data_IF_336959899598
#
_entry.id   IF_336959899598
#
_cell.length_a   1.000
_cell.length_b   1.000
_cell.length_c   1.000
_cell.angle_alpha   90.00
_cell.angle_beta   90.00
_cell.angle_gamma   90.00
#
_symmetry.space_group_name_H-M   'P 1'
#
loop_
_entity.id
_entity.type
_entity.pdbx_description
1 polymer ?
#
# COMPACT_ATOMS: atom_id res chain seq x y z
N UNK A 1 8.70 -5.65 4.44
CA UNK A 1 7.34 -6.44 4.65
C UNK A 1 7.58 -6.86 3.25
N UNK A 2 6.92 -8.25 2.54
CA UNK A 2 6.38 -8.19 1.81
C UNK A 2 5.79 -7.41 0.64
N UNK A 3 6.36 -7.17 -0.37
CA UNK A 3 5.46 -6.68 -1.28
C UNK A 3 4.57 -7.47 -2.43
N UNK A 4 3.25 -7.18 -2.37
CA UNK A 4 2.96 -7.59 -3.44
C UNK A 4 2.55 -6.87 -4.77
N UNK A 5 2.27 -7.23 -6.45
CA UNK A 5 1.95 -6.60 -7.28
C UNK A 5 0.49 -6.79 -7.60
N UNK A 6 0.29 -5.49 -8.35
CA UNK A 6 -1.30 -5.68 -8.33
C UNK A 6 -1.33 -5.27 -9.69
N UNK A 7 -2.18 -5.80 -10.35
CA UNK A 7 -2.65 -5.12 -11.87
C UNK A 7 -4.13 -4.84 -11.28
N UNK A 8 -4.15 -3.88 -12.18
CA UNK A 8 -5.38 -2.77 -12.44
C UNK A 8 -5.22 -2.38 -14.10
N UNK A 9 -6.80 -2.60 -14.73
CA UNK A 9 -7.26 -2.46 -15.89
C UNK A 9 -7.74 -1.20 -15.71
N UNK A 10 -7.04 0.05 -16.45
CA UNK A 10 -7.49 1.19 -16.65
C UNK A 10 -7.84 1.91 -18.18
N UNK A 11 -8.44 2.77 -18.68
CA UNK A 11 -8.12 3.46 -19.87
C UNK A 11 -7.06 4.61 -20.10
N UNK A 12 -6.33 4.10 -21.45
CA UNK A 12 -5.21 4.44 -21.52
C UNK A 12 -5.06 6.05 -21.32
N UNK A 13 -6.14 6.64 -22.13
CA UNK A 13 -6.10 8.37 -21.85
C UNK A 13 -6.98 9.03 -20.56
N UNK A 14 -7.14 8.07 -19.96
CA UNK A 14 -7.41 8.52 -18.50
C UNK A 14 -6.08 8.39 -17.63
N UNK A 15 -5.50 7.52 -17.81
CA UNK A 15 -3.58 7.12 -17.29
C UNK A 15 -2.93 8.30 -18.07
N UNK A 16 -3.04 8.49 -19.20
CA UNK A 16 -2.30 9.75 -19.52
C UNK A 16 -2.24 10.94 -18.73
N UNK A 17 -4.06 11.50 -19.29
CA UNK A 17 -4.26 12.54 -18.40
C UNK A 17 -3.96 12.82 -17.11
N UNK A 18 -4.01 11.88 -15.86
CA UNK A 18 -3.63 12.14 -14.74
C UNK A 18 -2.16 12.05 -14.56
N UNK A 19 -1.42 11.20 -15.14
CA UNK A 19 0.33 11.34 -15.09
C UNK A 19 0.55 13.35 -15.53
N UNK A 20 0.06 13.60 -16.26
CA UNK A 20 -0.16 15.10 -16.43
C UNK A 20 -0.21 15.87 -15.52
N UNK A 21 -1.49 15.95 -15.06
CA UNK A 21 -2.06 16.50 -13.84
C UNK A 21 -1.27 16.20 -12.83
N UNK A 22 -0.75 15.12 -12.16
CA UNK A 22 -0.53 14.69 -10.92
C UNK A 22 0.60 15.30 -11.17
N UNK A 23 1.72 15.02 -12.48
CA UNK A 23 3.06 15.46 -11.96
C UNK A 23 3.31 17.49 -12.05
N UNK A 24 1.99 18.46 -12.48
CA UNK A 24 1.95 19.80 -12.44
C UNK A 24 1.32 19.52 -10.50
N UNK A 25 1.13 18.95 -9.76
CA UNK A 25 1.05 18.82 -8.66
C UNK A 25 2.24 18.52 -8.19
N UNK A 26 3.56 18.20 -8.75
CA UNK A 26 4.09 17.67 -7.51
C UNK A 26 4.18 16.08 -7.10
N UNK A 27 3.11 15.72 -7.58
CA UNK A 27 2.66 14.33 -7.34
C UNK A 27 2.93 12.83 -8.11
N UNK A 28 3.04 11.65 -7.96
CA UNK A 28 2.56 10.79 -9.06
C UNK A 28 1.91 9.77 -9.12
N UNK A 29 1.40 9.17 -9.91
CA UNK A 29 -0.07 8.26 -9.85
C UNK A 29 0.34 6.78 -9.10
N UNK A 30 1.18 6.36 -8.96
CA UNK A 30 1.50 5.40 -8.10
C UNK A 30 1.44 5.34 -6.68
N UNK A 31 2.23 6.94 -6.27
CA UNK A 31 2.00 7.60 -5.03
C UNK A 31 0.64 7.37 -4.57
N UNK A 32 -0.14 8.39 -5.41
CA UNK A 32 -1.88 8.44 -5.05
C UNK A 32 -2.74 7.27 -4.73
N UNK A 33 -2.15 6.13 -5.59
CA UNK A 33 -2.81 4.98 -5.18
C UNK A 33 -2.58 4.42 -4.31
N UNK A 34 -1.22 4.17 -4.23
CA UNK A 34 -0.39 3.71 -2.66
C UNK A 34 -1.51 4.37 -1.84
N UNK A 35 -1.16 5.69 -1.20
CA UNK A 35 -2.21 6.47 -0.23
C UNK A 35 -3.64 5.93 -0.48
N UNK A 36 -4.07 5.91 -1.52
CA UNK A 36 -5.66 5.33 -1.47
C UNK A 36 -5.97 3.64 -1.23
N UNK A 37 -4.41 2.93 -1.20
CA UNK A 37 -4.30 1.64 -0.35
C UNK A 37 -4.79 1.69 0.84
N UNK A 38 -4.50 2.65 1.47
CA UNK A 38 -3.54 2.47 3.26
C UNK A 38 -5.49 3.15 3.19
N UNK A 39 -5.77 4.01 2.83
CA UNK A 39 -7.05 4.73 3.18
C UNK A 39 -8.28 3.37 2.99
N UNK A 40 -8.17 2.81 1.89
CA UNK A 40 -9.28 1.81 1.67
C UNK A 40 -9.19 0.75 2.92
N UNK A 41 -7.75 0.53 3.52
CA UNK A 41 -7.77 -0.43 4.77
C UNK A 41 -8.18 -0.13 5.65
N UNK A 42 -8.14 1.21 6.21
CA UNK A 42 -8.25 1.79 7.58
C UNK A 42 -9.83 2.25 7.64
N UNK A 43 -10.42 2.10 6.26
CA UNK A 43 -12.12 2.43 6.06
C UNK A 43 -12.58 0.77 6.20
N UNK A 44 -12.40 0.09 5.64
CA UNK A 44 -12.94 -1.60 5.24
C UNK A 44 -12.72 -2.31 6.45
N UNK A 45 -11.51 -2.47 6.85
CA UNK A 45 -10.99 -3.40 7.61
C UNK A 45 -11.04 -3.14 9.27
N UNK A 46 -12.02 -3.47 9.92
CA UNK A 46 -12.03 -3.25 11.53
C UNK A 46 -10.79 -3.47 12.41
N UNK A 47 -10.56 -2.28 13.17
CA UNK A 47 -9.57 -2.09 14.22
C UNK A 47 -9.10 -3.40 14.63
N UNK A 48 -9.59 -4.01 15.14
CA UNK A 48 -9.58 -5.45 15.74
C UNK A 48 -8.61 -6.36 14.71
N UNK A 49 -8.98 -6.39 13.57
CA UNK A 49 -8.17 -7.22 12.57
C UNK A 49 -7.10 -6.36 12.14
N UNK A 50 -6.99 -5.23 11.89
CA UNK A 50 -5.28 -4.33 11.84
C UNK A 50 -4.43 -4.45 13.17
N UNK A 51 -5.01 -4.33 14.07
CA UNK A 51 -4.44 -4.88 15.46
C UNK A 51 -3.76 -6.23 15.41
N UNK A 52 -4.70 -7.63 15.16
CA UNK A 52 -4.35 -8.49 14.75
C UNK A 52 -2.44 -8.83 13.95
N UNK A 53 -3.32 -8.02 12.45
CA UNK A 53 -2.55 -8.36 11.66
C UNK A 53 -0.91 -7.76 12.46
N UNK A 54 -0.88 -6.20 12.90
CA UNK A 54 0.16 -5.79 13.39
C UNK A 54 1.25 -6.45 14.61
N UNK A 55 0.32 -7.07 15.33
CA UNK A 55 1.08 -7.74 15.89
C UNK A 55 1.58 -9.11 15.28
N UNK A 56 1.24 -9.65 14.55
CA UNK A 56 1.53 -11.02 14.27
C UNK A 56 2.83 -10.24 13.32
N UNK A 57 3.45 -9.11 12.56
CA UNK A 57 4.03 -8.45 12.02
C UNK A 57 5.33 -8.48 13.09
N UNK A 58 5.14 -7.83 14.20
CA UNK A 58 6.02 -7.85 15.06
C UNK A 58 6.78 -8.98 15.37
N UNK A 59 5.73 -10.15 15.93
CA UNK A 59 6.04 -11.23 15.97
C UNK A 59 7.14 -11.93 15.06
N UNK A 60 6.48 -12.00 13.74
CA UNK A 60 7.27 -12.28 12.34
C UNK A 60 8.68 -11.71 12.51
N UNK A 61 8.67 -10.26 12.82
CA UNK A 61 10.21 -9.85 13.00
C UNK A 61 11.25 -10.31 14.09
N UNK A 62 10.67 -10.75 15.36
CA UNK A 62 11.08 -11.05 16.18
C UNK A 62 11.87 -12.12 15.85
N UNK A 63 10.81 -13.31 15.69
CA UNK A 63 11.15 -14.62 15.12
C UNK A 63 12.72 -14.25 13.80
N UNK A 64 12.80 -13.80 12.65
CA UNK A 64 13.58 -13.52 12.59
C UNK A 64 15.48 -12.99 13.13
N UNK A 65 15.39 -12.44 13.91
CA UNK A 65 15.92 -11.91 14.82
C UNK A 65 16.59 -12.57 15.48
N UNK A 66 16.02 -13.47 15.76
CA UNK A 66 16.62 -14.49 16.53
C UNK A 66 17.46 -16.27 15.92
N UNK A 67 16.86 -16.08 14.62
CA UNK A 67 17.65 -17.16 13.95
C UNK A 67 18.79 -16.59 13.15
N UNK A 68 18.99 -15.24 13.11
CA UNK A 68 20.43 -14.53 12.37
C UNK A 68 21.79 -14.13 13.99
N UNK A 69 21.74 -14.82 14.79
CA UNK A 69 22.48 -14.63 16.26
C UNK A 69 23.18 -16.06 16.37
#
# INVERSE_FOLDING_TARGET
MPKIKLEIEAEPAQIDALRVYLGRKDTYLEFEIARHIETLYGKYVPAIVRDYISENLKNKNNERRSEAT
#
